data_IF_954514362653
#
_entry.id   IF_954514362653
#
_cell.length_a   1.000
_cell.length_b   1.000
_cell.length_c   1.000
_cell.angle_alpha   90.00
_cell.angle_beta   90.00
_cell.angle_gamma   90.00
#
_symmetry.space_group_name_H-M   'P 1'
#
loop_
_entity.id
_entity.type
_entity.pdbx_description
1 polymer ?
#
# COMPACT_ATOMS: atom_id res chain seq x y z
N UNK A 1 -3.07 -25.17 -66.74
CA UNK A 1 -2.95 -25.93 -65.50
C UNK A 1 -2.14 -25.57 -64.67
N UNK A 2 -2.83 -24.91 -63.82
CA UNK A 2 -2.33 -24.02 -62.39
C UNK A 2 -3.32 -24.80 -61.44
N UNK A 3 -2.39 -25.31 -60.41
CA UNK A 3 -2.52 -25.74 -59.27
C UNK A 3 -2.93 -24.47 -57.70
N UNK A 4 -4.12 -24.06 -57.33
CA UNK A 4 -3.77 -23.46 -56.37
C UNK A 4 -3.81 -24.59 -55.12
N UNK A 5 -2.69 -24.17 -54.12
CA UNK A 5 -2.81 -24.65 -52.86
C UNK A 5 -3.57 -23.83 -51.97
N UNK A 6 -4.40 -24.18 -51.43
CA UNK A 6 -5.58 -24.11 -50.46
C UNK A 6 -4.53 -24.29 -48.98
N UNK A 7 -3.69 -23.15 -48.28
CA UNK A 7 -3.51 -23.62 -47.09
C UNK A 7 -4.25 -23.15 -45.89
N UNK A 8 -5.09 -24.24 -45.18
CA UNK A 8 -5.77 -23.98 -44.16
C UNK A 8 -4.94 -23.46 -42.84
N UNK A 9 -5.20 -22.43 -42.47
CA UNK A 9 -5.05 -21.53 -41.28
C UNK A 9 -5.73 -22.12 -40.19
N UNK A 10 -5.36 -23.25 -39.24
CA UNK A 10 -5.48 -23.36 -38.28
C UNK A 10 -5.44 -21.98 -37.09
N UNK A 11 -6.60 -21.41 -36.69
CA UNK A 11 -6.51 -20.47 -35.94
C UNK A 11 -6.81 -21.52 -34.22
N UNK A 12 -5.63 -21.45 -33.54
CA UNK A 12 -6.06 -21.77 -32.40
C UNK A 12 -6.11 -21.11 -31.56
N UNK A 13 -8.14 -21.33 -31.22
CA UNK A 13 -8.17 -19.93 -30.58
C UNK A 13 -8.05 -20.62 -29.07
N UNK A 14 -7.24 -20.13 -28.06
CA UNK A 14 -6.23 -20.13 -26.64
C UNK A 14 -7.77 -20.03 -26.06
N UNK A 15 -8.25 -20.90 -25.24
CA UNK A 15 -9.34 -20.79 -24.20
C UNK A 15 -8.99 -20.35 -22.98
N UNK A 16 -8.68 -19.22 -22.81
CA UNK A 16 -8.55 -18.68 -21.55
C UNK A 16 -9.82 -18.77 -20.72
N UNK A 17 -9.81 -19.50 -20.09
CA UNK A 17 -10.28 -20.05 -18.53
C UNK A 17 -10.15 -19.05 -18.15
N UNK A 18 -10.93 -17.92 -17.42
CA UNK A 18 -11.28 -16.81 -16.40
C UNK A 18 -11.39 -17.81 -15.61
N UNK A 19 -10.41 -18.33 -14.50
CA UNK A 19 -11.05 -18.44 -13.18
C UNK A 19 -11.52 -16.93 -12.09
N UNK A 20 -13.04 -17.56 -12.29
CA UNK A 20 -13.71 -16.45 -11.35
C UNK A 20 -13.53 -16.50 -9.90
N UNK A 21 -12.10 -16.30 -9.62
CA UNK A 21 -11.50 -15.89 -8.31
C UNK A 21 -12.68 -16.02 -7.65
N UNK A 22 -13.23 -16.05 -6.59
CA UNK A 22 -13.89 -15.92 -5.63
C UNK A 22 -13.07 -14.85 -4.36
N UNK A 23 -13.80 -13.49 -4.57
CA UNK A 23 -13.00 -12.44 -3.55
C UNK A 23 -13.06 -12.83 -2.15
N UNK A 24 -12.10 -13.34 -1.85
CA UNK A 24 -11.50 -13.55 -0.66
C UNK A 24 -11.87 -12.12 0.57
N UNK A 25 -12.07 -12.16 1.14
CA UNK A 25 -12.54 -11.30 1.71
C UNK A 25 -11.66 -10.14 2.67
N UNK A 26 -11.06 -9.78 1.97
CA UNK A 26 -10.01 -8.46 2.07
C UNK A 26 -10.30 -7.25 2.87
N UNK A 27 -9.65 -5.92 3.31
CA UNK A 27 -10.21 -5.47 3.73
C UNK A 27 -10.62 -4.22 2.40
N UNK A 28 -11.36 -3.18 3.07
CA UNK A 28 -12.65 -3.14 1.37
C UNK A 28 -11.23 -1.74 1.38
N UNK A 29 -11.52 -2.37 -0.61
CA UNK A 29 -10.63 -1.41 -1.59
C UNK A 29 -8.94 -1.47 -1.19
N UNK A 30 -8.43 -3.00 -0.37
CA UNK A 30 -7.49 -3.39 -0.01
C UNK A 30 -6.62 -4.54 -1.40
N UNK A 31 -5.55 -4.46 -1.83
CA UNK A 31 -4.93 -5.23 -2.37
C UNK A 31 -4.38 -6.45 -1.84
N UNK A 32 -3.87 -7.89 -2.09
CA UNK A 32 -3.35 -8.76 -1.99
C UNK A 32 -4.13 -9.83 -1.57
N UNK A 33 -4.38 -11.03 -0.80
CA UNK A 33 -4.56 -12.18 -0.07
C UNK A 33 -4.73 -12.06 1.07
N UNK A 34 -6.38 -12.13 1.57
CA UNK A 34 -6.74 -12.03 2.78
C UNK A 34 -6.02 -12.81 3.54
N UNK A 35 -5.37 -13.11 4.90
CA UNK A 35 -4.54 -14.23 5.46
C UNK A 35 -3.18 -14.66 5.09
N UNK A 36 -3.01 -14.04 4.17
CA UNK A 36 -1.43 -14.04 3.51
C UNK A 36 -0.39 -12.90 3.74
N UNK A 37 0.73 -13.73 3.77
CA UNK A 37 1.99 -12.40 4.19
C UNK A 37 2.04 -11.32 2.54
N UNK A 38 1.17 -10.28 2.41
CA UNK A 38 1.59 -9.26 1.50
C UNK A 38 1.57 -7.95 1.93
N UNK A 39 2.98 -7.64 1.98
CA UNK A 39 3.27 -6.25 2.47
C UNK A 39 4.07 -5.19 1.23
N UNK A 40 4.92 -3.99 1.86
CA UNK A 40 5.82 -3.31 0.89
C UNK A 40 4.91 -3.24 -0.32
N UNK A 41 4.21 -2.49 -0.85
CA UNK A 41 3.67 -2.19 -1.63
C UNK A 41 4.50 -1.31 -3.08
N UNK A 42 4.32 -1.34 -4.22
CA UNK A 42 4.60 0.04 -5.09
C UNK A 42 3.29 -0.30 -6.22
N UNK A 43 3.05 1.18 -6.24
CA UNK A 43 1.75 1.81 -6.96
C UNK A 43 2.04 2.44 -8.09
N UNK A 44 1.81 2.19 -8.91
CA UNK A 44 1.58 2.79 -10.52
C UNK A 44 0.44 2.77 -11.34
N UNK A 45 -0.17 4.28 -11.12
CA UNK A 45 -1.62 4.28 -11.88
C UNK A 45 -1.04 4.95 -13.78
N UNK A 46 -1.81 4.78 -14.44
CA UNK A 46 -1.83 5.02 -15.55
C UNK A 46 -2.83 4.86 -16.29
N UNK A 47 -3.43 6.29 -17.15
CA UNK A 47 -4.75 6.35 -17.20
C UNK A 47 -5.54 5.81 -16.34
N UNK A 48 -6.72 4.72 -16.84
CA UNK A 48 -7.72 3.86 -15.67
C UNK A 48 -7.34 2.43 -15.51
N UNK A 49 -5.93 2.60 -15.36
CA UNK A 49 -5.12 0.78 -15.20
C UNK A 49 -4.29 1.15 -14.13
N UNK A 50 -4.71 0.93 -12.48
CA UNK A 50 -3.79 0.60 -11.59
C UNK A 50 -2.76 -0.36 -11.63
N UNK A 51 -1.67 -0.81 -11.01
CA UNK A 51 -1.06 -1.69 -10.90
C UNK A 51 -0.39 -1.70 -9.47
N UNK A 52 -0.51 -2.81 -8.87
CA UNK A 52 0.26 -3.12 -7.99
C UNK A 52 1.31 -4.24 -7.87
N UNK A 53 2.68 -4.10 -7.33
CA UNK A 53 3.63 -4.90 -7.00
C UNK A 53 3.96 -4.87 -5.65
N UNK A 54 4.09 -6.07 -4.91
CA UNK A 54 3.96 -6.04 -3.36
C UNK A 54 4.96 -7.33 -2.81
N UNK A 55 5.60 -7.18 -1.89
CA UNK A 55 6.62 -8.29 -1.21
C UNK A 55 5.39 -9.33 -0.41
N UNK A 56 5.49 -10.82 -0.81
CA UNK A 56 4.56 -11.52 -0.66
C UNK A 56 5.12 -13.23 -0.59
N UNK A 57 4.28 -13.92 -0.14
CA UNK A 57 4.35 -15.59 -0.82
C UNK A 57 3.82 -16.07 -1.96
N UNK A 58 4.98 -16.62 -2.34
CA UNK A 58 4.73 -16.86 -4.18
C UNK A 58 3.50 -17.86 -4.14
N UNK A 59 2.88 -17.21 -5.17
CA UNK A 59 1.63 -17.92 -5.65
C UNK A 59 1.96 -19.15 -6.44
N UNK A 60 3.26 -19.27 -7.06
CA UNK A 60 3.83 -20.87 -7.80
C UNK A 60 3.33 -21.68 -6.90
N UNK A 61 2.82 -23.05 -7.46
CA UNK A 61 2.55 -24.52 -6.21
C UNK A 61 3.53 -25.23 -6.42
N UNK A 62 4.44 -24.81 -7.29
CA UNK A 62 6.05 -25.46 -7.38
C UNK A 62 7.27 -25.03 -6.46
N UNK A 63 6.75 -23.82 -5.85
CA UNK A 63 7.21 -22.88 -4.66
C UNK A 63 7.65 -24.18 -3.68
N UNK A 64 8.14 -24.71 -3.31
CA UNK A 64 8.11 -25.93 -1.80
C UNK A 64 8.77 -25.04 -0.88
N UNK A 65 9.28 -23.96 -0.82
CA UNK A 65 9.98 -23.17 0.45
C UNK A 65 8.89 -22.30 1.12
N UNK A 66 8.34 -22.97 2.24
CA UNK A 66 7.37 -22.04 3.26
C UNK A 66 8.34 -20.69 3.58
N UNK A 67 7.43 -19.57 3.29
CA UNK A 67 8.49 -18.31 3.61
C UNK A 67 9.10 -17.66 2.64
N UNK A 68 9.19 -18.06 1.14
CA UNK A 68 9.49 -17.10 0.19
C UNK A 68 9.33 -16.42 -0.58
N UNK A 69 9.93 -15.00 0.27
CA UNK A 69 9.54 -13.98 -0.12
C UNK A 69 9.75 -13.38 -1.59
N UNK A 70 8.60 -13.38 -2.41
CA UNK A 70 8.60 -12.62 -4.01
C UNK A 70 7.70 -11.85 -3.83
N UNK A 71 8.16 -11.32 -5.61
CA UNK A 71 6.96 -10.34 -5.84
C UNK A 71 5.90 -10.68 -6.17
N UNK A 72 4.93 -9.80 -6.47
CA UNK A 72 3.62 -10.56 -6.94
C UNK A 72 2.94 -9.02 -7.33
N UNK A 73 2.24 -9.43 -8.38
CA UNK A 73 1.33 -8.45 -9.20
C UNK A 73 0.00 -8.40 -9.39
N UNK A 74 -0.69 -7.48 -9.53
CA UNK A 74 -2.20 -7.21 -9.73
C UNK A 74 -2.21 -6.10 -10.10
N UNK A 75 -2.81 -6.17 -11.08
CA UNK A 75 -3.89 -4.90 -11.79
C UNK A 75 -5.08 -4.86 -11.67
N UNK A 76 -5.97 -3.34 -11.71
CA UNK A 76 -7.26 -3.08 -11.97
C UNK A 76 -7.55 -2.29 -12.74
N UNK A 77 -8.31 -2.02 -13.70
CA UNK A 77 -9.13 -1.08 -14.21
C UNK A 77 -10.20 -0.47 -13.52
N UNK A 78 -9.50 0.61 -13.03
CA UNK A 78 -10.59 1.90 -11.89
C UNK A 78 -11.61 1.81 -12.36
N UNK A 79 -12.22 2.19 -13.70
CA UNK A 79 -13.28 2.22 -14.26
C UNK A 79 -13.96 0.94 -14.69
N UNK A 80 -13.59 0.16 -14.74
CA UNK A 80 -14.74 -1.17 -14.96
C UNK A 80 -14.39 -2.11 -14.59
N UNK A 81 -13.28 -2.17 -13.22
CA UNK A 81 -13.20 -2.79 -12.16
C UNK A 81 -12.87 -4.15 -12.27
N UNK A 82 -12.12 -4.23 -13.94
CA UNK A 82 -11.91 -5.59 -13.93
C UNK A 82 -10.35 -5.36 -13.58
N UNK A 83 -10.14 -7.09 -13.27
CA UNK A 83 -8.83 -7.35 -12.00
C UNK A 83 -7.94 -8.24 -13.08
N UNK A 84 -7.08 -8.41 -13.10
CA UNK A 84 -5.52 -9.34 -13.36
C UNK A 84 -4.82 -9.31 -12.36
N UNK A 85 -4.34 -10.73 -12.08
CA UNK A 85 -3.68 -11.20 -10.51
C UNK A 85 -4.34 -11.82 -9.76
N UNK A 86 -3.94 -12.22 -8.27
CA UNK A 86 -2.08 -11.99 -7.90
C UNK A 86 -1.64 -13.01 -8.80
N UNK A 87 -0.56 -12.73 -9.26
CA UNK A 87 0.59 -13.69 -9.76
C UNK A 87 2.12 -13.04 -9.38
N UNK A 88 3.24 -14.53 -9.07
CA UNK A 88 4.41 -14.22 -8.80
C UNK A 88 5.23 -13.70 -10.38
N UNK A 89 5.34 -12.24 -10.01
CA UNK A 89 6.47 -11.97 -11.25
C UNK A 89 7.81 -11.67 -11.12
N UNK A 90 8.80 -12.26 -10.01
CA UNK A 90 10.05 -12.23 -9.38
C UNK A 90 10.20 -12.43 -8.49
N UNK A 91 11.38 -13.74 -8.46
CA UNK A 91 11.09 -14.83 -7.36
C UNK A 91 12.73 -14.55 -7.52
N UNK A 92 13.29 -15.38 -5.98
CA UNK A 92 14.45 -15.42 -6.10
C UNK A 92 15.30 -16.20 -7.07
N UNK A 93 16.82 -16.46 -7.55
CA UNK A 93 17.86 -17.33 -8.66
C UNK A 93 18.60 -17.53 -7.28
N UNK A 94 18.79 -18.90 -8.05
CA UNK A 94 19.33 -19.99 -6.62
C UNK A 94 20.75 -19.91 -7.38
N UNK A 95 21.94 -19.32 -6.43
CA UNK A 95 22.81 -19.78 -6.84
C UNK A 95 23.95 -18.05 -6.82
N UNK A 96 23.17 -16.85 -6.96
CA UNK A 96 23.25 -15.56 -6.86
C UNK A 96 23.18 -14.64 -5.39
N UNK A 97 23.50 -13.39 -5.66
CA UNK A 97 23.34 -12.55 -4.55
C UNK A 97 21.99 -12.31 -3.95
N UNK A 98 21.03 -12.54 -5.12
CA UNK A 98 18.86 -12.84 -4.64
C UNK A 98 18.74 -13.94 -4.30
N UNK A 99 19.66 -15.05 -3.93
CA UNK A 99 19.11 -16.36 -3.75
C UNK A 99 17.70 -16.66 -2.46
N UNK A 100 17.98 -15.85 -1.60
CA UNK A 100 17.31 -15.85 -0.23
C UNK A 100 16.03 -15.15 -0.17
N UNK A 101 16.29 -13.76 -0.34
CA UNK A 101 14.93 -13.14 0.02
C UNK A 101 14.98 -12.28 -1.10
N UNK A 102 14.16 -11.63 -1.60
CA UNK A 102 13.61 -10.82 -2.78
C UNK A 102 12.19 -9.87 -2.05
N UNK A 103 12.51 -8.39 -1.93
CA UNK A 103 11.36 -7.89 -1.25
C UNK A 103 11.53 -6.40 -1.59
N UNK A 104 10.53 -5.68 -1.33
CA UNK A 104 10.38 -4.02 -1.59
C UNK A 104 10.56 -3.88 -2.97
N UNK A 105 9.54 -4.24 -3.57
CA UNK A 105 9.68 -3.82 -4.75
C UNK A 105 9.22 -2.06 -5.13
N UNK A 106 9.70 -1.32 -5.50
CA UNK A 106 9.03 -0.20 -6.30
C UNK A 106 9.51 -0.20 -8.01
N UNK A 107 8.57 0.00 -8.92
CA UNK A 107 8.50 0.42 -9.92
C UNK A 107 8.71 1.93 -10.60
N UNK A 108 9.34 2.10 -11.75
CA UNK A 108 9.12 3.40 -12.33
C UNK A 108 9.49 2.99 -13.56
N UNK A 109 8.45 3.96 -14.71
CA UNK A 109 8.61 3.60 -16.26
C UNK A 109 9.89 4.78 -16.68
N UNK A 110 10.16 4.49 -18.07
CA UNK A 110 11.16 5.13 -18.58
C UNK A 110 11.53 4.03 -20.39
N UNK A 111 12.35 4.58 -20.69
CA UNK A 111 12.91 4.19 -21.76
C UNK A 111 14.38 3.75 -21.67
N UNK A 112 14.79 2.40 -21.41
CA UNK A 112 15.82 1.65 -20.64
C UNK A 112 16.20 0.98 -22.17
N UNK A 113 17.13 1.83 -23.06
CA UNK A 113 17.81 1.13 -24.37
C UNK A 113 18.91 0.25 -23.50
N UNK A 114 18.89 -1.62 -24.08
CA UNK A 114 19.51 -2.40 -24.34
C UNK A 114 20.24 -2.56 -22.71
N UNK A 115 19.72 -2.07 -21.12
CA UNK A 115 20.33 -2.05 -20.54
C UNK A 115 20.74 -3.67 -19.77
N UNK A 116 20.05 -5.12 -20.65
CA UNK A 116 20.63 -6.20 -20.17
C UNK A 116 21.93 -6.88 -21.03
N UNK A 117 21.73 -5.99 -22.09
CA UNK A 117 23.08 -6.04 -23.69
C UNK A 117 22.69 -7.03 -24.54
N UNK A 118 21.26 -7.57 -24.15
CA UNK A 118 20.26 -8.25 -25.01
C UNK A 118 19.66 -7.15 -26.60
N UNK A 119 19.87 -6.32 -26.89
CA UNK A 119 19.85 -5.28 -27.76
C UNK A 119 17.83 -4.70 -27.97
N UNK A 120 17.27 -4.81 -26.49
CA UNK A 120 16.31 -4.59 -26.66
C UNK A 120 16.15 -3.40 -25.36
N UNK A 121 14.97 -2.37 -25.80
CA UNK A 121 15.00 -1.29 -25.43
C UNK A 121 13.70 -2.12 -23.95
N UNK A 122 13.53 -1.34 -22.65
CA UNK A 122 12.09 -1.95 -21.49
C UNK A 122 11.85 -0.49 -21.17
N UNK A 123 10.96 -0.40 -21.10
CA UNK A 123 9.72 0.75 -20.49
C UNK A 123 9.98 0.69 -19.53
N UNK A 124 9.53 -0.47 -18.18
CA UNK A 124 9.92 -0.34 -16.90
C UNK A 124 10.96 -1.13 -16.38
N UNK A 125 11.59 -0.02 -14.91
CA UNK A 125 12.44 -0.45 -14.37
C UNK A 125 11.96 -1.04 -12.77
N UNK A 126 11.90 -2.49 -12.35
CA UNK A 126 11.72 -2.53 -10.91
C UNK A 126 12.95 -2.52 -10.32
N UNK A 127 12.95 -1.92 -9.71
CA UNK A 127 14.23 -1.98 -8.17
C UNK A 127 13.56 -2.78 -7.07
N UNK A 128 14.42 -3.58 -6.39
CA UNK A 128 14.05 -4.39 -5.16
C UNK A 128 15.46 -4.59 -4.29
N UNK A 129 14.95 -5.26 -3.35
CA UNK A 129 15.62 -5.35 -2.18
C UNK A 129 15.71 -6.89 -1.89
N UNK A 130 17.47 -7.48 -2.00
CA UNK A 130 17.42 -8.75 -1.76
C UNK A 130 18.48 -9.06 -1.27
N UNK A 131 18.81 -10.62 -0.74
CA UNK A 131 20.10 -10.97 -0.17
C UNK A 131 20.51 -12.38 -0.34
N UNK A 132 21.55 -12.92 -0.38
CA UNK A 132 21.93 -14.36 -0.24
C UNK A 132 22.14 -14.91 1.10
N UNK A 133 22.16 -14.01 2.03
CA UNK A 133 22.45 -14.85 3.54
C UNK A 133 21.31 -13.65 4.56
N UNK A 134 21.48 -13.63 5.48
CA UNK A 134 20.26 -13.01 6.28
C UNK A 134 20.53 -11.92 7.29
N UNK A 135 21.45 -11.27 6.34
CA UNK A 135 22.30 -10.01 7.00
C UNK A 135 22.86 -8.91 6.25
N UNK A 136 22.59 -8.79 5.36
CA UNK A 136 22.94 -7.74 4.46
C UNK A 136 22.00 -7.92 3.01
N UNK A 137 21.28 -6.79 2.96
CA UNK A 137 20.51 -6.53 1.57
C UNK A 137 20.93 -5.57 1.00
N UNK A 138 21.17 -5.62 -0.39
CA UNK A 138 21.34 -4.87 -1.54
C UNK A 138 20.21 -4.95 -2.39
N UNK A 139 20.92 -3.58 -3.35
CA UNK A 139 19.36 -2.98 -4.22
C UNK A 139 19.78 -3.56 -5.47
N UNK A 140 18.58 -4.42 -6.18
CA UNK A 140 19.23 -4.67 -7.72
C UNK A 140 17.66 -4.13 -8.21
N UNK A 141 17.56 -4.81 -9.81
CA UNK A 141 16.39 -3.73 -10.59
C UNK A 141 16.51 -5.55 -12.04
N UNK A 142 15.54 -4.83 -11.73
CA UNK A 142 15.00 -5.97 -13.14
C UNK A 142 14.11 -4.85 -14.33
N UNK A 143 13.94 -5.25 -15.47
CA UNK A 143 13.78 -4.56 -16.71
C UNK A 143 11.79 -5.43 -17.54
N UNK A 144 11.26 -4.87 -17.67
CA UNK A 144 10.09 -4.99 -18.35
C UNK A 144 9.53 -4.38 -19.13
N UNK A 145 8.84 -4.39 -20.00
CA UNK A 145 8.02 -3.87 -21.19
C UNK A 145 6.19 -3.75 -20.79
N UNK A 146 5.53 -5.10 -19.90
CA UNK A 146 4.45 -5.13 -19.40
C UNK A 146 3.94 -5.24 -17.86
N UNK A 147 5.31 -5.05 -17.04
CA UNK A 147 5.13 -5.07 -15.90
C UNK A 147 4.80 -6.27 -15.66
N UNK A 148 5.07 -7.63 -15.90
CA UNK A 148 4.63 -8.79 -15.70
C UNK A 148 5.85 -9.90 -16.18
N UNK A 149 6.24 -9.70 -16.92
CA UNK A 149 7.54 -10.69 -17.63
C UNK A 149 8.83 -9.54 -17.23
N UNK A 150 9.32 -10.37 -16.49
CA UNK A 150 10.56 -9.14 -15.86
C UNK A 150 12.26 -10.27 -16.36
N UNK A 151 13.15 -9.06 -16.51
CA UNK A 151 13.92 -9.48 -16.37
C UNK A 151 15.79 -8.89 -15.85
N UNK A 152 15.84 -9.91 -14.98
CA UNK A 152 16.83 -9.18 -13.91
C UNK A 152 18.14 -9.11 -14.52
N UNK A 153 18.65 -7.67 -13.69
CA UNK A 153 20.18 -7.44 -14.24
C UNK A 153 20.82 -8.43 -13.21
N UNK A 154 22.18 -8.95 -13.73
CA UNK A 154 22.52 -10.44 -12.97
C UNK A 154 23.48 -9.20 -11.49
N UNK A 155 23.67 -8.45 -11.12
CA UNK A 155 24.42 -7.49 -10.61
C UNK A 155 23.25 -6.65 -9.59
N UNK A 156 23.52 -6.73 -8.04
CA UNK A 156 23.36 -5.59 -7.54
C UNK A 156 23.73 -4.19 -8.10
N UNK A 157 22.32 -3.38 -8.05
CA UNK A 157 23.27 -1.56 -8.75
C UNK A 157 23.26 -1.00 -7.76
N UNK A 158 22.94 -1.58 -6.39
CA UNK A 158 23.69 -0.43 -5.02
C UNK A 158 23.93 -1.35 -4.02
N UNK A 159 24.73 -1.34 -3.49
CA UNK A 159 26.17 -2.64 -2.47
C UNK A 159 25.51 -1.75 -1.26
N UNK A 160 25.40 -2.25 -0.53
CA UNK A 160 25.48 -2.05 1.07
C UNK A 160 26.89 -2.55 1.07
N UNK A 161 27.55 -1.04 2.46
CA UNK A 161 28.77 -1.12 3.25
C UNK A 161 28.73 -2.37 4.23
N UNK A 162 30.18 -2.91 4.38
CA UNK A 162 30.20 -3.70 5.41
C UNK A 162 29.12 -3.56 6.86
N UNK A 163 28.42 -4.42 7.27
CA UNK A 163 27.41 -4.65 7.71
C UNK A 163 27.23 -6.14 8.62
N UNK A 164 26.71 -6.06 9.65
CA UNK A 164 26.17 -7.35 10.28
C UNK A 164 24.38 -6.85 10.44
N UNK A 165 24.15 -5.76 9.82
CA UNK A 165 22.46 -5.67 10.18
C UNK A 165 21.82 -4.85 9.23
N UNK A 166 20.95 -5.54 8.76
CA UNK A 166 20.15 -5.40 7.44
C UNK A 166 21.03 -4.78 5.76
N UNK A 167 21.82 -3.71 6.00
CA UNK A 167 22.40 -3.45 4.89
C UNK A 167 22.06 -2.28 4.32
N UNK A 168 21.70 -1.94 2.81
CA UNK A 168 20.65 -1.18 2.29
C UNK A 168 19.02 -1.80 1.50
N UNK A 169 18.25 -0.39 1.55
CA UNK A 169 17.01 -1.21 1.32
C UNK A 169 16.02 0.34 0.77
N UNK A 170 14.64 -0.10 0.69
CA UNK A 170 13.74 0.53 0.53
C UNK A 170 13.82 1.82 -0.98
N UNK A 171 14.08 1.25 -1.77
CA UNK A 171 14.77 2.32 -2.96
C UNK A 171 13.19 2.37 -3.53
N UNK A 172 13.45 4.48 -3.37
CA UNK A 172 12.43 4.82 -3.93
C UNK A 172 12.77 5.60 -5.40
N UNK A 173 12.69 4.83 -6.30
CA UNK A 173 13.07 6.02 -7.98
C UNK A 173 12.71 6.86 -8.40
N UNK A 174 12.88 8.17 -9.01
CA UNK A 174 12.54 8.93 -9.80
C UNK A 174 12.45 8.94 -10.59
N UNK A 175 12.27 9.38 -12.24
CA UNK A 175 12.56 9.20 -13.59
C UNK A 175 12.67 11.16 -13.87
N UNK A 176 14.08 11.45 -14.16
CA UNK A 176 14.32 12.65 -14.07
C UNK A 176 14.10 13.16 -15.76
N UNK A 177 13.90 12.12 -16.78
CA UNK A 177 14.39 12.60 -17.88
C UNK A 177 12.82 11.96 -18.73
N UNK A 178 12.27 10.67 -18.26
CA UNK A 178 11.43 10.03 -18.84
C UNK A 178 12.14 9.05 -19.84
N UNK A 179 13.64 8.73 -19.72
CA UNK A 179 13.93 7.86 -20.64
C UNK A 179 14.78 6.89 -19.18
N UNK A 180 16.29 6.78 -19.00
CA UNK A 180 17.03 6.00 -17.77
C UNK A 180 17.43 6.60 -16.90
N UNK A 181 16.99 7.78 -16.69
CA UNK A 181 17.94 8.76 -15.83
C UNK A 181 17.07 8.70 -14.20
N UNK A 182 17.89 8.20 -13.39
CA UNK A 182 16.88 7.70 -12.49
C UNK A 182 17.78 8.74 -11.04
N UNK A 183 16.96 9.78 -10.19
CA UNK A 183 17.09 10.05 -9.04
C UNK A 183 16.85 8.97 -7.83
N UNK A 184 17.50 7.70 -7.02
CA UNK A 184 16.94 6.96 -6.29
C UNK A 184 16.99 7.76 -4.88
N UNK A 185 16.01 7.50 -3.84
CA UNK A 185 16.06 7.11 -2.43
C UNK A 185 16.33 6.30 -1.96
N UNK A 186 17.32 5.65 -0.69
CA UNK A 186 16.68 4.31 -0.32
C UNK A 186 17.82 4.87 1.13
N UNK A 187 17.06 3.49 1.60
CA UNK A 187 17.80 3.05 3.27
C UNK A 187 19.18 2.80 3.17
N UNK A 188 19.75 3.22 4.07
CA UNK A 188 21.35 2.58 4.54
C UNK A 188 21.22 2.67 5.94
N UNK A 189 21.76 1.32 6.07
CA UNK A 189 21.70 1.08 7.88
C UNK A 189 23.06 0.97 8.72
N UNK A 190 23.92 1.44 7.62
CA UNK A 190 25.86 1.16 8.15
C UNK A 190 26.25 2.65 8.47
N UNK A 191 26.56 2.97 9.74
CA UNK A 191 26.55 2.36 10.78
C UNK A 191 25.40 2.43 11.39
N UNK A 192 24.23 3.65 11.59
CA UNK A 192 23.07 3.71 11.49
C UNK A 192 21.76 3.76 10.50
N UNK A 193 20.73 4.29 10.97
CA UNK A 193 19.74 4.52 9.47
C UNK A 193 19.57 5.56 9.29
N UNK A 194 19.67 6.06 8.34
CA UNK A 194 19.84 7.52 7.39
C UNK A 194 19.16 6.76 5.90
N UNK A 195 18.82 8.16 5.41
CA UNK A 195 17.75 8.22 4.00
C UNK A 195 19.24 8.72 3.03
N UNK A 196 19.37 8.27 1.99
CA UNK A 196 20.62 8.65 0.80
C UNK A 196 19.79 8.61 -0.82
N UNK A 197 20.67 9.74 -0.93
CA UNK A 197 19.85 10.18 -2.56
C UNK A 197 20.98 9.39 -3.48
N UNK A 198 20.70 8.79 -4.46
CA UNK A 198 21.87 8.57 -5.79
C UNK A 198 21.21 8.81 -7.20
N UNK A 199 22.47 8.86 -8.02
CA UNK A 199 21.63 9.02 -9.48
C UNK A 199 22.15 8.35 -10.38
N UNK A 200 21.65 7.87 -10.87
CA UNK A 200 21.76 7.03 -12.24
C UNK A 200 21.52 7.73 -13.67
N UNK A 201 22.67 7.65 -14.57
CA UNK A 201 21.79 8.37 -16.27
C UNK A 201 21.21 7.18 -17.50
N UNK A 202 21.36 6.20 -16.59
CA UNK A 202 21.19 4.56 -17.41
C UNK A 202 20.33 3.65 -16.64
N UNK A 203 20.08 3.97 -15.04
CA UNK A 203 19.46 3.03 -14.13
C UNK A 203 20.24 1.96 -14.19
N UNK A 204 21.49 2.46 -13.99
CA UNK A 204 22.01 0.68 -13.70
C UNK A 204 23.26 1.33 -12.87
N UNK A 205 24.02 2.30 -12.93
CA UNK A 205 25.62 2.81 -12.39
C UNK A 205 25.00 4.12 -12.03
N UNK A 206 24.68 3.84 -10.41
CA UNK A 206 24.42 4.74 -9.35
C UNK A 206 26.13 5.28 -8.54
N UNK A 207 25.65 6.88 -8.62
CA UNK A 207 26.63 7.38 -8.07
C UNK A 207 25.59 8.63 -6.63
N UNK A 208 26.36 8.20 -5.81
CA UNK A 208 25.75 8.37 -3.97
C UNK A 208 25.85 10.26 -4.27
N UNK A 209 25.06 10.93 -4.17
CA UNK A 209 24.73 12.24 -3.55
C UNK A 209 25.32 13.31 -2.67
N UNK A 210 24.76 11.89 -1.45
CA UNK A 210 24.51 12.84 -0.06
C UNK A 210 23.40 12.11 0.91
N UNK A 211 23.32 12.44 2.15
CA UNK A 211 22.28 12.14 2.88
C UNK A 211 21.29 12.90 2.97
N UNK A 212 20.05 12.30 2.83
CA UNK A 212 18.45 13.41 2.89
C UNK A 212 18.43 13.20 4.45
N UNK A 213 18.67 14.36 5.10
CA UNK A 213 18.08 14.50 6.78
C UNK A 213 16.65 15.09 6.65
N UNK A 214 15.87 14.17 7.41
CA UNK A 214 14.63 14.56 7.28
C UNK A 214 14.36 14.85 8.88
N UNK A 215 13.74 15.98 8.96
CA UNK A 215 13.79 16.49 10.47
C UNK A 215 12.86 15.97 11.38
N UNK A 216 12.92 15.64 12.70
CA UNK A 216 12.38 14.92 13.50
C UNK A 216 12.15 13.72 13.04
N UNK A 217 13.11 12.63 12.42
CA UNK A 217 13.17 11.39 12.30
C UNK A 217 14.64 11.40 13.25
N UNK A 218 14.85 10.82 14.19
CA UNK A 218 15.34 10.57 15.20
C UNK A 218 16.97 9.23 14.31
N UNK A 219 17.89 9.49 14.20
CA UNK A 219 18.60 8.84 13.08
C UNK A 219 19.45 7.80 13.94
N UNK A 220 19.10 7.53 15.43
CA UNK A 220 19.78 6.82 16.40
C UNK A 220 18.03 5.75 16.60
N UNK A 221 16.93 5.97 15.87
CA UNK A 221 15.74 4.90 16.36
C UNK A 221 16.17 4.36 15.16
N UNK A 222 16.26 2.84 15.28
CA UNK A 222 15.99 1.68 14.74
C UNK A 222 14.64 0.78 14.09
N UNK A 223 13.75 1.99 13.97
CA UNK A 223 13.08 1.59 13.19
C UNK A 223 12.02 2.74 12.65
N UNK A 224 12.61 3.61 12.51
CA UNK A 224 12.31 5.02 11.78
C UNK A 224 12.40 5.01 10.35
N UNK A 225 11.90 4.81 9.77
CA UNK A 225 12.22 5.52 8.12
C UNK A 225 11.83 4.61 6.99
N UNK A 226 11.35 3.26 7.20
CA UNK A 226 10.64 2.75 6.35
C UNK A 226 9.49 2.95 5.04
N UNK A 227 9.70 3.86 3.92
CA UNK A 227 8.73 4.11 3.46
C UNK A 227 8.97 5.00 1.79
N UNK A 228 8.63 5.70 1.61
CA UNK A 228 8.19 5.98 -0.17
C UNK A 228 8.54 7.80 -0.38
N UNK A 229 9.13 8.11 -1.43
CA UNK A 229 9.32 9.65 -1.65
C UNK A 229 9.34 9.62 -3.13
N UNK A 230 8.27 10.66 -3.08
CA UNK A 230 7.99 11.03 -4.25
C UNK A 230 7.85 12.64 -4.71
N UNK A 231 7.69 12.92 -6.26
CA UNK A 231 7.77 14.06 -6.51
C UNK A 231 6.07 14.88 -7.05
N UNK A 232 5.92 16.09 -6.67
CA UNK A 232 4.46 16.24 -6.96
C UNK A 232 5.17 17.83 -7.79
N UNK A 233 5.20 17.36 -9.27
CA UNK A 233 5.69 18.54 -9.86
C UNK A 233 4.37 19.71 -10.40
N UNK A 234 2.96 19.62 -9.51
CA UNK A 234 2.17 20.49 -9.74
C UNK A 234 2.38 21.51 -8.29
N UNK A 235 2.63 21.03 -6.97
CA UNK A 235 3.08 21.78 -5.97
C UNK A 235 4.22 22.36 -6.06
N UNK A 236 5.09 21.61 -6.75
CA UNK A 236 7.04 21.53 -7.11
C UNK A 236 7.66 21.26 -5.82
N UNK A 237 6.92 20.04 -4.75
CA UNK A 237 7.50 19.73 -3.16
C UNK A 237 7.92 18.14 -3.33
N UNK A 238 8.51 17.74 -2.83
CA UNK A 238 8.61 16.09 -2.72
C UNK A 238 8.07 16.02 -1.31
N UNK A 239 7.59 15.02 -1.52
CA UNK A 239 6.59 14.14 -0.41
C UNK A 239 7.31 12.76 0.57
N UNK A 240 7.31 12.72 1.59
CA UNK A 240 7.84 11.07 2.41
C UNK A 240 6.72 10.82 2.97
N UNK A 241 6.26 9.96 3.06
CA UNK A 241 5.76 9.03 3.79
C UNK A 241 6.95 7.79 4.59
N UNK A 242 6.64 7.71 6.24
CA UNK A 242 7.82 6.69 6.59
C UNK A 242 6.84 5.91 7.78
N UNK A 243 7.10 4.82 7.89
CA UNK A 243 6.55 4.29 9.32
C UNK A 243 7.64 4.69 10.59
N UNK A 244 6.70 4.93 10.87
CA UNK A 244 7.66 5.03 12.50
C UNK A 244 6.54 4.17 13.78
N UNK A 245 7.40 4.15 15.12
CA UNK A 245 7.19 3.90 16.11
C UNK A 245 6.46 4.97 16.45
N UNK A 246 5.28 4.54 16.89
CA UNK A 246 4.59 6.02 17.77
C UNK A 246 4.53 5.93 18.86
N UNK A 247 5.63 7.04 19.99
CA UNK A 247 6.13 6.74 21.32
C UNK A 247 4.49 7.41 22.04
N UNK A 248 4.03 6.59 22.74
CA UNK A 248 3.03 6.89 23.99
C UNK A 248 3.83 8.22 24.74
N UNK A 249 2.99 9.62 24.91
CA UNK A 249 3.22 10.30 25.92
C UNK A 249 3.12 10.00 27.02
N UNK A 250 2.00 9.05 27.28
CA UNK A 250 1.33 8.81 28.40
C UNK A 250 2.23 8.31 29.29
N UNK A 251 3.33 7.39 29.46
CA UNK A 251 4.02 6.84 30.23
C UNK A 251 5.53 7.35 30.35
N UNK A 252 5.88 8.38 31.34
CA UNK A 252 7.41 8.62 31.70
C UNK A 252 8.21 7.44 31.50
N UNK A 253 8.92 7.80 30.31
CA UNK A 253 10.11 7.10 30.11
C UNK A 253 10.18 5.60 29.74
N UNK A 254 8.83 5.01 29.29
CA UNK A 254 8.51 4.19 28.27
C UNK A 254 8.67 3.59 26.93
N UNK A 255 9.70 3.52 26.46
CA UNK A 255 9.56 2.78 24.97
C UNK A 255 7.83 1.80 24.68
N UNK A 256 7.22 2.07 24.08
CA UNK A 256 6.28 1.66 24.25
C UNK A 256 6.55 -0.10 23.88
N UNK A 257 5.95 -0.67 24.49
CA UNK A 257 6.29 -2.44 24.22
C UNK A 257 5.44 -2.59 23.45
N UNK A 258 5.95 -2.70 22.29
CA UNK A 258 5.48 -3.48 21.17
C UNK A 258 3.65 -2.88 20.54
N UNK A 259 4.33 -2.08 19.54
CA UNK A 259 2.88 -2.12 19.08
C UNK A 259 2.24 -1.03 18.19
N UNK A 260 1.99 -0.14 18.67
CA UNK A 260 1.37 0.97 17.30
C UNK A 260 2.47 1.60 16.28
N UNK A 261 2.54 1.05 15.05
CA UNK A 261 4.08 1.44 14.03
C UNK A 261 2.70 2.49 13.18
N UNK A 262 3.10 3.97 13.23
CA UNK A 262 2.12 4.74 12.56
C UNK A 262 3.09 4.73 11.52
N UNK A 263 2.15 5.64 10.28
CA UNK A 263 3.07 6.58 9.28
C UNK A 263 3.12 7.84 9.03
N UNK A 264 3.87 8.78 9.03
CA UNK A 264 3.96 9.70 8.69
C UNK A 264 4.16 10.27 7.46
N UNK A 265 3.39 11.47 7.24
CA UNK A 265 3.49 12.24 5.67
C UNK A 265 3.95 13.06 6.04
N UNK A 266 5.29 13.74 5.25
CA UNK A 266 5.79 14.68 5.03
C UNK A 266 5.95 15.36 3.60
N UNK A 267 6.46 17.16 3.70
CA UNK A 267 6.79 17.56 2.04
C UNK A 267 8.22 18.55 2.18
N UNK A 268 8.77 18.56 1.44
CA UNK A 268 10.04 19.86 1.31
C UNK A 268 9.94 19.79 -0.20
N UNK A 269 10.38 21.66 -0.69
CA UNK A 269 10.27 22.32 -1.76
C UNK A 269 11.39 21.37 -2.48
N UNK A 270 11.39 21.35 -3.97
CA UNK A 270 12.08 20.67 -4.39
C UNK A 270 13.68 20.90 -4.57
N UNK A 271 13.68 21.78 -4.42
CA UNK A 271 15.27 22.63 -4.11
C UNK A 271 16.13 21.94 -2.62
N UNK A 272 15.16 21.71 -1.83
CA UNK A 272 16.01 21.68 -0.39
C UNK A 272 15.90 20.50 -0.05
N UNK A 273 15.65 19.30 -0.98
CA UNK A 273 15.75 17.71 -0.51
C UNK A 273 16.98 17.18 -0.48
N UNK A 274 17.86 18.09 -1.19
CA UNK A 274 19.48 17.82 -1.36
C UNK A 274 19.83 18.29 -0.37
N UNK A 275 19.67 19.78 -0.21
CA UNK A 275 20.21 20.62 0.11
C UNK A 275 20.22 20.85 1.68
N UNK A 276 19.22 20.59 2.35
CA UNK A 276 18.84 20.93 3.79
C UNK A 276 18.25 22.44 3.69
N UNK A 277 18.25 23.08 3.01
CA UNK A 277 18.14 24.32 2.93
C UNK A 277 16.69 25.16 3.95
N UNK A 278 15.35 24.40 4.04
CA UNK A 278 14.18 23.99 4.33
C UNK A 278 13.64 22.62 4.38
N UNK A 279 13.55 22.79 6.33
CA UNK A 279 13.70 21.56 6.82
C UNK A 279 11.87 20.88 6.04
N UNK A 280 12.48 20.09 6.57
CA UNK A 280 10.67 19.02 5.88
C UNK A 280 9.73 19.24 6.97
N UNK A 281 8.61 19.68 6.47
CA UNK A 281 6.88 19.85 6.87
C UNK A 281 6.48 18.62 7.37
N UNK A 282 6.16 18.21 8.41
CA UNK A 282 5.06 17.46 8.76
C UNK A 282 3.70 17.53 8.72
N UNK A 283 3.05 16.61 7.76
CA UNK A 283 1.93 17.03 7.12
C UNK A 283 0.29 16.41 7.95
N UNK A 284 1.01 14.84 8.52
CA UNK A 284 0.02 14.16 9.20
C UNK A 284 0.26 12.77 9.85
N UNK A 285 -0.18 12.18 10.41
CA UNK A 285 0.11 10.90 11.25
C UNK A 285 -0.91 10.23 11.16
N UNK A 286 -1.00 9.34 10.33
CA UNK A 286 -2.00 7.76 9.96
C UNK A 286 -1.29 6.74 11.76
N UNK A 287 -2.03 6.96 13.05
CA UNK A 287 -1.74 6.12 13.51
C UNK A 287 -2.83 4.93 13.77
N UNK A 288 -3.09 4.21 14.98
CA UNK A 288 -3.87 3.43 15.47
C UNK A 288 -5.40 3.65 15.45
N UNK A 289 -5.08 5.32 16.12
CA UNK A 289 -6.58 5.94 16.47
C UNK A 289 -7.17 6.32 15.19
N UNK A 290 -6.64 6.67 14.20
CA UNK A 290 -6.96 7.04 13.21
C UNK A 290 -7.65 6.21 12.06
N UNK A 291 -6.22 4.63 11.93
CA UNK A 291 -6.67 3.66 10.90
C UNK A 291 -7.56 2.56 11.59
N UNK A 292 -7.60 2.51 12.86
CA UNK A 292 -7.97 1.40 13.41
C UNK A 292 -6.84 -0.02 13.31
N UNK A 293 -6.08 -0.12 12.74
CA UNK A 293 -4.93 -1.39 12.93
C UNK A 293 -3.89 -0.52 13.73
N UNK A 294 -3.32 -1.92 14.17
CA UNK A 294 -2.31 -2.07 15.14
C UNK A 294 -1.00 -1.57 14.69
N UNK A 295 -0.38 -2.04 13.18
CA UNK A 295 0.79 -1.57 13.02
C UNK A 295 -0.07 -1.21 11.21
N UNK A 296 0.60 0.23 11.30
CA UNK A 296 0.14 0.26 10.04
C UNK A 296 2.06 0.50 9.01
N UNK A 297 2.53 0.00 8.46
CA UNK A 297 3.66 -0.07 8.17
C UNK A 297 3.70 -0.19 6.38
N UNK A 298 5.30 -0.19 5.90
CA UNK A 298 5.60 0.26 4.46
C UNK A 298 5.05 0.72 3.69
N UNK A 299 4.56 2.30 3.88
CA UNK A 299 3.83 2.58 2.85
C UNK A 299 4.26 3.16 1.69
N UNK A 300 3.34 3.31 0.35
CA UNK A 300 3.77 3.30 -1.12
C UNK A 300 2.88 4.39 -1.44
N UNK A 301 3.59 5.53 -2.37
CA UNK A 301 2.62 6.58 -2.76
C UNK A 301 1.77 6.03 -4.00
N UNK A 302 0.37 6.39 -4.29
CA UNK A 302 -0.20 5.67 -6.25
C UNK A 302 1.08 6.77 -6.79
N UNK A 303 1.05 6.46 -7.60
CA UNK A 303 2.67 7.25 -8.57
C UNK A 303 2.22 6.94 -9.68
N UNK A 304 2.66 8.05 -11.05
CA UNK A 304 2.64 8.04 -12.18
C UNK A 304 4.06 6.75 -12.92
N UNK A 305 3.70 6.78 -13.92
CA UNK A 305 5.15 6.22 -14.65
C UNK A 305 6.35 6.61 -14.46
N UNK A 306 6.30 7.97 -13.94
CA UNK A 306 7.89 8.60 -13.87
C UNK A 306 7.97 8.39 -12.42
N UNK A 307 7.43 8.28 -11.69
CA UNK A 307 7.53 8.32 -9.97
C UNK A 307 6.75 9.66 -9.30
N UNK A 308 6.29 10.42 -9.96
CA UNK A 308 5.08 11.44 -9.16
C UNK A 308 4.48 11.09 -8.68
N UNK A 309 3.86 11.78 -7.60
CA UNK A 309 2.69 11.54 -7.33
C UNK A 309 1.79 12.01 -7.93
N UNK A 310 0.67 11.26 -8.11
CA UNK A 310 -0.67 10.96 -8.63
C UNK A 310 -2.09 11.60 -7.67
N UNK A 311 -1.43 13.02 -8.14
CA UNK A 311 -2.52 14.02 -7.22
C UNK A 311 -3.91 14.16 -7.57
N UNK A 312 -4.62 14.12 -7.64
CA UNK A 312 -6.24 14.00 -8.45
C UNK A 312 -6.70 15.63 -8.57
N UNK A 313 -7.98 15.27 -9.03
CA UNK A 313 -8.32 17.03 -9.31
C UNK A 313 -8.81 17.83 -7.92
N UNK A 314 -8.62 16.50 -7.05
CA UNK A 314 -8.31 17.46 -5.43
C UNK A 314 -6.97 16.94 -4.71
N UNK A 315 -6.17 18.15 -3.84
CA UNK A 315 -5.32 18.11 -3.45
C UNK A 315 -4.92 16.85 -2.46
N UNK A 316 -4.87 15.49 -2.87
CA UNK A 316 -5.15 14.50 -1.91
C UNK A 316 -4.14 13.60 -2.19
N UNK A 317 -3.13 13.09 -1.41
CA UNK A 317 -2.02 12.69 -1.55
C UNK A 317 -2.84 10.92 -1.10
N UNK A 318 -2.90 9.93 -2.17
CA UNK A 318 -3.31 8.59 -1.86
C UNK A 318 -2.01 7.48 -2.32
N UNK A 319 -1.78 7.01 -0.77
CA UNK A 319 -1.05 5.82 -0.35
C UNK A 319 -1.42 4.52 -0.34
N UNK A 320 -0.65 3.36 -0.54
CA UNK A 320 -1.39 1.61 0.19
C UNK A 320 -0.21 1.55 1.25
N UNK A 321 -0.50 0.96 2.42
CA UNK A 321 0.35 1.02 3.64
C UNK A 321 -0.05 -0.52 4.04
N UNK A 322 0.74 -1.29 4.43
CA UNK A 322 0.65 -2.63 4.87
C UNK A 322 0.62 -2.60 6.31
N UNK A 323 -0.70 -3.49 6.37
CA UNK A 323 -1.48 -3.33 7.68
C UNK A 323 -1.12 -5.02 8.72
N UNK A 324 -1.24 -4.84 9.87
CA UNK A 324 -1.33 -6.24 10.37
C UNK A 324 -2.55 -6.20 11.20
N UNK A 325 -3.15 -6.97 11.93
CA UNK A 325 -4.82 -6.97 12.42
C UNK A 325 -3.82 -7.42 13.93
N UNK A 326 -4.75 -6.86 15.04
CA UNK A 326 -4.27 -7.14 16.27
C UNK A 326 -4.12 -8.54 16.64
N UNK A 327 -3.22 -9.39 17.35
CA UNK A 327 -3.73 -10.56 17.96
C UNK A 327 -3.91 -10.87 19.10
N UNK A 328 -4.84 -12.12 19.39
CA UNK A 328 -4.93 -12.09 20.76
C UNK A 328 -4.05 -12.15 21.91
N UNK A 329 -2.79 -12.91 21.16
CA UNK A 329 -1.42 -13.25 21.89
C UNK A 329 -0.45 -12.98 21.44
N UNK A 330 -0.30 -11.44 21.38
CA UNK A 330 1.50 -11.01 21.49
C UNK A 330 2.23 -11.17 22.60
N UNK A 331 2.82 -12.41 22.56
CA UNK A 331 3.84 -12.70 24.00
C UNK A 331 5.19 -13.08 23.50
N UNK A 332 5.18 -12.78 21.78
CA UNK A 332 6.29 -13.16 21.24
C UNK A 332 7.14 -12.29 21.54
N UNK A 333 8.69 -13.02 21.25
CA UNK A 333 9.88 -12.28 21.62
C UNK A 333 10.84 -11.04 21.31
N UNK A 334 11.77 -10.50 21.76
CA UNK A 334 11.48 -9.47 21.19
C UNK A 334 12.52 -8.93 19.61
N UNK A 335 12.54 -10.37 19.72
CA UNK A 335 13.74 -10.25 18.22
C UNK A 335 12.83 -9.86 17.15
N UNK A 336 11.80 -9.75 16.92
CA UNK A 336 11.34 -9.29 15.66
C UNK A 336 10.10 -8.04 15.69
N UNK A 337 10.61 -7.33 16.07
CA UNK A 337 9.41 -6.13 16.35
C UNK A 337 9.10 -5.51 15.16
N UNK A 338 8.21 -6.28 14.06
CA UNK A 338 8.22 -5.73 12.54
C UNK A 338 8.16 -6.57 11.83
N UNK A 339 8.69 -8.29 12.36
CA UNK A 339 8.36 -9.23 11.06
C UNK A 339 6.75 -10.05 12.48
N UNK A 340 5.57 -10.29 12.12
CA UNK A 340 4.86 -11.09 12.31
C UNK A 340 5.61 -12.82 12.27
N UNK A 341 5.75 -13.33 13.50
CA UNK A 341 5.82 -14.44 13.69
C UNK A 341 5.16 -15.07 12.88
N UNK A 342 4.04 -14.97 12.42
CA UNK A 342 2.84 -15.39 11.26
C UNK A 342 2.79 -14.65 9.93
N UNK A 343 3.43 -15.39 8.71
CA UNK A 343 3.21 -14.91 7.43
C UNK A 343 2.16 -14.17 6.83
N UNK A 344 1.06 -14.76 7.67
CA UNK A 344 -0.40 -14.90 6.93
C UNK A 344 -1.30 -13.70 7.73
N UNK A 345 -0.55 -12.52 8.55
CA UNK A 345 -1.58 -11.49 8.87
C UNK A 345 -1.25 -9.91 8.32
N UNK A 346 -0.65 -10.13 7.60
CA UNK A 346 0.03 -9.00 6.60
C UNK A 346 -1.61 -9.04 5.31
N UNK A 347 -1.57 -7.62 4.92
CA UNK A 347 -2.65 -6.81 4.47
C UNK A 347 -2.29 -5.77 3.78
N UNK A 348 -2.66 -5.03 2.27
CA UNK A 348 -2.13 -3.73 2.23
C UNK A 348 -3.47 -2.94 1.69
N UNK A 349 -3.57 -2.00 2.49
CA UNK A 349 -4.44 -1.09 2.40
C UNK A 349 -4.77 0.45 1.80
N UNK A 350 -5.57 0.66 1.13
CA UNK A 350 -5.33 2.31 0.48
C UNK A 350 -5.53 3.11 2.14
N UNK A 351 -4.83 4.58 1.93
CA UNK A 351 -4.96 5.39 2.28
C UNK A 351 -4.76 6.48 1.73
N UNK A 352 -5.68 7.65 2.54
CA UNK A 352 -5.70 8.72 1.55
C UNK A 352 -5.57 10.27 2.55
N UNK A 353 -4.77 11.47 2.54
CA UNK A 353 -4.39 12.22 3.22
C UNK A 353 -4.96 13.78 2.04
N UNK A 354 -6.32 14.67 3.00
CA UNK A 354 -6.69 15.36 2.51
C UNK A 354 -6.14 16.67 2.97
N UNK A 355 -5.61 17.82 2.64
CA UNK A 355 -4.96 19.08 3.37
C UNK A 355 -5.96 19.57 4.60
N UNK A 356 -5.77 19.92 5.41
CA UNK A 356 -6.39 20.66 6.57
C UNK A 356 -7.93 19.97 6.46
N UNK A 357 -7.96 18.70 6.63
CA UNK A 357 -9.18 17.90 6.90
C UNK A 357 -9.19 16.59 7.94
N UNK A 358 -9.28 16.37 9.08
CA UNK A 358 -9.45 15.71 10.23
C UNK A 358 -10.31 14.48 9.05
N UNK A 359 -9.81 13.20 9.39
CA UNK A 359 -10.41 11.97 8.91
C UNK A 359 -10.77 11.08 9.94
N UNK A 360 -11.27 10.19 10.21
CA UNK A 360 -11.72 9.17 11.24
C UNK A 360 -11.82 8.03 10.43
N UNK A 361 -10.98 6.64 10.68
CA UNK A 361 -11.86 5.43 10.10
C UNK A 361 -12.51 5.13 10.68
N UNK A 362 -13.55 4.44 9.20
CA UNK A 362 -15.07 4.03 9.68
C UNK A 362 -14.54 2.59 9.46
N UNK A 363 -14.88 2.14 10.99
CA UNK A 363 -14.19 0.49 11.15
C UNK A 363 -15.95 -0.58 10.66
N UNK A 364 -15.52 -1.65 10.80
CA UNK A 364 -16.62 -2.72 10.53
C UNK A 364 -16.21 -3.62 12.09
N UNK A 365 -17.02 -4.12 12.77
CA UNK A 365 -16.26 -5.26 13.63
C UNK A 365 -17.47 -6.30 14.26
N UNK A 366 -17.21 -7.27 14.47
CA UNK A 366 -18.32 -8.03 14.70
C UNK A 366 -17.85 -8.95 15.94
N UNK A 367 -18.60 -9.29 16.90
CA UNK A 367 -18.74 -10.20 17.73
C UNK A 367 -18.99 -11.88 17.60
N UNK A 368 -19.38 -11.72 16.27
CA UNK A 368 -19.43 -13.33 15.65
C UNK A 368 -21.07 -13.44 15.47
N UNK A 369 -22.07 -12.69 16.12
CA UNK A 369 -23.37 -12.94 15.61
C UNK A 369 -23.78 -11.43 15.22
N UNK A 370 -23.58 -10.40 15.52
CA UNK A 370 -23.61 -9.12 15.17
C UNK A 370 -22.35 -8.25 14.75
N UNK A 371 -22.79 -7.29 14.21
CA UNK A 371 -21.91 -5.87 13.29
C UNK A 371 -22.15 -4.57 14.06
N UNK A 372 -21.16 -3.90 14.30
CA UNK A 372 -21.35 -2.89 14.62
C UNK A 372 -20.29 -2.04 13.88
N UNK A 373 -20.59 -0.63 13.21
CA UNK A 373 -19.35 0.10 12.14
C UNK A 373 -19.45 1.33 12.76
N UNK A 374 -18.67 2.13 13.15
CA UNK A 374 -18.24 3.12 14.04
C UNK A 374 -17.14 3.73 13.43
N UNK A 375 -16.77 4.95 13.82
CA UNK A 375 -15.73 5.91 14.26
C UNK A 375 -15.11 5.73 15.55
N UNK A 376 -16.13 5.16 16.24
CA UNK A 376 -15.65 5.72 17.48
C UNK A 376 -15.43 3.86 18.26
N UNK A 377 -15.21 4.28 19.64
CA UNK A 377 -15.13 2.56 21.01
C UNK A 377 -16.58 1.82 20.25
N UNK A 378 -15.94 0.59 20.80
CA UNK A 378 -16.96 -0.73 20.77
C UNK A 378 -16.48 -1.57 21.82
N UNK A 379 -17.33 -2.00 22.10
CA UNK A 379 -17.74 -2.96 23.06
C UNK A 379 -16.20 -4.52 22.78
N UNK A 380 -15.30 -4.36 23.96
CA UNK A 380 -14.46 -5.30 23.87
C UNK A 380 -14.96 -6.41 23.49
N UNK A 381 -16.23 -6.80 23.39
CA UNK A 381 -16.35 -8.74 22.54
C UNK A 381 -16.18 -8.55 21.16
N UNK A 382 -16.56 -6.91 20.49
CA UNK A 382 -16.23 -7.37 19.02
C UNK A 382 -14.94 -6.51 18.49
N UNK A 383 -14.46 -7.57 17.69
CA UNK A 383 -13.31 -7.52 16.91
C UNK A 383 -13.71 -7.25 15.71
N UNK A 384 -12.32 -6.24 15.45
CA UNK A 384 -12.24 -5.53 14.18
C UNK A 384 -12.31 -6.76 13.00
N UNK A 385 -12.83 -6.42 11.97
CA UNK A 385 -13.09 -6.77 10.98
C UNK A 385 -12.17 -5.94 9.61
N UNK A 386 -11.98 -4.88 9.39
CA UNK A 386 -11.83 -4.52 8.67
C UNK A 386 -12.32 -2.58 8.71
N UNK A 387 -11.52 -1.64 7.62
CA UNK A 387 -11.50 -0.49 7.74
C UNK A 387 -12.58 0.04 6.42
N UNK A 388 -14.24 0.21 6.48
CA UNK A 388 -14.51 0.38 5.51
C UNK A 388 -14.33 1.57 4.39
N UNK A 389 -13.20 2.75 4.97
CA UNK A 389 -13.40 3.59 4.63
C UNK A 389 -13.13 4.98 5.40
N UNK A 390 -12.53 6.28 4.90
CA UNK A 390 -12.64 6.95 6.03
C UNK A 390 -13.83 8.14 5.63
N UNK A 391 -13.79 9.24 6.67
CA UNK A 391 -15.33 9.75 7.18
C UNK A 391 -14.51 11.05 7.62
N UNK A 392 -14.95 12.18 7.43
CA UNK A 392 -14.58 13.72 7.72
C UNK A 392 -15.45 13.96 9.19
N UNK A 393 -14.48 14.65 9.71
CA UNK A 393 -15.07 15.01 11.14
C UNK A 393 -15.85 16.21 11.13
N UNK A 394 -15.88 16.95 9.99
CA UNK A 394 -17.02 18.21 9.80
C UNK A 394 -17.18 17.91 8.33
N UNK A 395 -18.61 18.91 7.74
CA UNK A 395 -18.51 18.57 6.47
C UNK A 395 -17.68 18.91 6.03
N UNK A 396 -17.30 18.92 4.41
CA UNK A 396 -16.59 19.29 3.79
C UNK A 396 -17.19 20.12 1.98
N UNK A 397 -16.64 20.37 1.07
CA UNK A 397 -17.17 20.55 -0.19
C UNK A 397 -17.51 19.77 -0.67
N UNK A 398 -18.62 19.05 -1.10
CA UNK A 398 -19.04 17.73 -1.62
C UNK A 398 -19.76 16.86 -0.56
N UNK A 399 -18.92 16.69 0.62
CA UNK A 399 -18.94 15.84 1.59
C UNK A 399 -19.55 15.99 2.64
N UNK A 400 -21.59 15.96 2.34
CA UNK A 400 -22.50 16.92 3.37
C UNK A 400 -23.19 15.65 3.77
N UNK A 401 -23.15 14.45 3.78
CA UNK A 401 -23.79 13.37 4.16
C UNK A 401 -23.67 12.85 5.26
N UNK A 402 -24.04 13.02 6.55
CA UNK A 402 -23.69 12.76 7.53
C UNK A 402 -23.93 10.97 8.02
N UNK A 403 -23.12 10.31 8.55
CA UNK A 403 -23.50 8.60 8.90
C UNK A 403 -23.78 9.04 10.32
N UNK A 404 -24.62 7.80 11.03
CA UNK A 404 -25.55 8.32 12.40
C UNK A 404 -25.30 6.78 12.57
N UNK A 405 -24.45 6.04 13.89
CA UNK A 405 -24.48 5.03 14.49
C UNK A 405 -25.70 4.90 15.85
N UNK A 406 -26.52 3.73 14.97
CA UNK A 406 -27.91 3.66 15.44
C UNK A 406 -28.07 2.44 16.09
N UNK A 407 -28.77 2.10 17.40
CA UNK A 407 -29.33 0.50 17.63
C UNK A 407 -30.44 0.18 18.20
N UNK A 408 -31.10 -0.87 17.21
CA UNK A 408 -32.66 -1.14 17.27
C UNK A 408 -32.15 -2.30 18.21
N UNK A 409 -32.83 -2.26 19.45
CA UNK A 409 -33.09 -3.32 20.36
C UNK A 409 -31.67 -3.36 21.53
N UNK A 410 -31.48 -4.42 21.65
CA UNK A 410 -30.70 -4.61 22.24
C UNK A 410 -29.28 -4.96 21.91
N UNK A 411 -29.33 -5.74 20.43
CA UNK A 411 -28.24 -5.85 19.84
C UNK A 411 -28.01 -5.93 18.30
N UNK A 412 -28.85 -5.06 18.08
CA UNK A 412 -28.76 -4.75 16.49
C UNK A 412 -28.38 -3.20 16.21
N UNK A 413 -27.21 -3.40 15.51
CA UNK A 413 -26.32 -2.14 15.03
C UNK A 413 -26.67 -1.88 13.83
N UNK A 414 -27.00 -0.37 13.26
CA UNK A 414 -26.89 -0.28 12.06
C UNK A 414 -26.26 1.33 11.44
N UNK A 415 -25.90 1.79 10.51
CA UNK A 415 -26.15 3.03 10.43
C UNK A 415 -27.21 3.62 9.66
N UNK A 416 -26.89 5.00 9.62
CA UNK A 416 -28.40 5.83 9.08
C UNK A 416 -28.10 7.37 8.60
N UNK A 417 -28.70 7.75 7.50
CA UNK A 417 -28.47 9.00 7.16
C UNK A 417 -29.37 9.42 8.02
N UNK A 418 -30.50 9.42 8.61
CA UNK A 418 -31.49 10.11 9.45
C UNK A 418 -30.89 10.57 10.78
N UNK A 419 -30.81 12.08 11.39
CA UNK A 419 -30.43 12.17 12.50
C UNK A 419 -31.03 11.41 13.73
N UNK A 420 -31.71 11.03 13.46
CA UNK A 420 -33.38 10.40 14.27
C UNK A 420 -33.11 8.80 14.84
N UNK A 421 -31.77 8.55 13.69
CA UNK A 421 -31.98 6.88 13.73
C UNK A 421 -32.95 6.09 13.28
N UNK A 422 -34.04 6.46 12.55
CA UNK A 422 -35.06 6.23 12.02
C UNK A 422 -36.34 5.92 13.46
N UNK A 423 -35.89 6.40 14.34
CA UNK A 423 -36.91 6.13 15.67
C UNK A 423 -36.01 5.38 16.57
N UNK A 424 -34.69 5.11 16.07
CA UNK A 424 -34.60 4.12 16.91
C UNK A 424 -33.44 4.86 17.81
N UNK A 425 -32.68 3.91 18.87
CA UNK A 425 -31.63 4.37 19.81
C UNK A 425 -30.26 5.30 18.86
N UNK A 426 -30.38 6.38 19.27
CA UNK A 426 -28.72 6.97 18.56
C UNK A 426 -28.06 6.89 19.47
N UNK A 427 -26.80 6.25 18.90
CA UNK A 427 -25.42 6.42 19.01
C UNK A 427 -24.44 6.85 19.51
N UNK A 428 -24.54 7.91 17.85
CA UNK A 428 -23.49 9.66 18.02
C UNK A 428 -23.78 9.37 15.99
N UNK A 429 -23.06 10.60 15.51
CA UNK A 429 -22.57 10.99 14.65
C UNK A 429 -21.41 10.24 14.35
N UNK A 430 -21.04 9.40 13.27
CA UNK A 430 -19.72 8.61 12.60
C UNK A 430 -19.03 9.96 12.00
N UNK A 431 -19.46 10.65 11.31
CA UNK A 431 -18.56 11.76 10.21
C UNK A 431 -19.34 12.16 9.21
N UNK A 432 -18.90 12.33 8.16
CA UNK A 432 -19.17 13.05 6.68
C UNK A 432 -18.93 12.46 6.05
N UNK A 433 -19.97 12.01 4.76
CA UNK A 433 -19.00 11.25 3.53
C UNK A 433 -19.54 11.91 2.40
N UNK A 434 -19.66 11.79 1.02
CA UNK A 434 -20.15 12.11 0.08
C UNK A 434 -21.25 11.46 -0.26
N UNK A 435 -22.38 11.90 -0.95
CA UNK A 435 -24.02 11.30 -1.36
C UNK A 435 -23.59 11.07 -3.10
N UNK A 436 -22.67 11.58 -3.47
CA UNK A 436 -22.57 10.51 -4.94
C UNK A 436 -20.76 11.35 -5.20
N UNK A 437 -20.28 10.28 -6.09
CA UNK A 437 -19.14 10.20 -6.82
C UNK A 437 -18.87 11.27 -7.29
N UNK A 438 -17.31 11.57 -6.95
CA UNK A 438 -16.97 13.05 -7.38
C UNK A 438 -15.58 12.50 -8.45
N UNK A 439 -15.87 13.02 -9.64
CA UNK A 439 -14.99 12.78 -10.90
C UNK A 439 -13.65 13.36 -10.34
N UNK A 440 -12.45 12.37 -10.92
CA UNK A 440 -11.10 12.24 -10.44
C UNK A 440 -10.96 12.06 -8.98
N UNK A 441 -11.78 11.83 -8.06
CA UNK A 441 -11.35 10.79 -6.98
C UNK A 441 -12.21 9.31 -7.08
N UNK A 442 -11.10 8.84 -5.87
CA UNK A 442 -11.45 7.08 -6.14
C UNK A 442 -12.07 7.37 -4.22
N UNK A 443 -13.63 6.83 -4.93
CA UNK A 443 -14.15 7.04 -3.76
C UNK A 443 -15.06 5.31 -3.54
N UNK A 444 -15.31 4.97 -2.91
CA UNK A 444 -15.78 3.57 -1.95
C UNK A 444 -17.23 3.79 -1.76
N UNK A 445 -17.78 3.11 -2.89
CA UNK A 445 -19.34 2.83 -2.39
C UNK A 445 -19.92 2.07 -0.78
N UNK A 446 -20.51 2.85 0.03
CA UNK A 446 -20.99 1.82 0.92
C UNK A 446 -22.56 1.66 1.25
N UNK A 447 -22.75 0.58 1.26
CA UNK A 447 -24.26 -0.08 1.89
C UNK A 447 -24.53 -0.56 3.02
N UNK A 448 -25.69 0.03 3.63
CA UNK A 448 -26.46 -0.56 3.99
C UNK A 448 -27.24 -2.26 4.04
N UNK A 449 -26.65 -3.33 4.65
CA UNK A 449 -27.18 -4.72 4.41
C UNK A 449 -27.74 -5.23 5.94
N UNK A 450 -28.70 -5.60 5.26
CA UNK A 450 -28.83 -6.88 6.52
C UNK A 450 -29.36 -8.07 6.38
N UNK A 451 -29.16 -8.84 7.28
CA UNK A 451 -29.30 -10.38 7.66
C UNK A 451 -31.12 -10.28 8.82
N UNK A 452 -31.13 -11.56 8.65
CA UNK A 452 -32.59 -11.82 9.31
C UNK A 452 -32.35 -11.04 10.78
N UNK A 453 -31.32 -10.98 11.49
CA UNK A 453 -30.92 -10.55 12.77
C UNK A 453 -30.40 -9.50 13.18
N UNK A 454 -29.52 -9.45 12.60
CA UNK A 454 -28.42 -7.85 12.04
C UNK A 454 -28.44 -7.28 10.80
N UNK A 455 -27.91 -5.90 11.18
CA UNK A 455 -27.49 -5.34 10.26
C UNK A 455 -25.60 -4.84 9.99
N UNK A 456 -24.98 -4.66 8.84
CA UNK A 456 -23.87 -4.30 8.62
C UNK A 456 -23.82 -3.43 7.20
N UNK A 457 -22.37 -2.96 7.30
CA UNK A 457 -22.42 -1.96 5.88
C UNK A 457 -21.65 -2.77 5.36
N UNK A 458 -21.74 -2.89 4.04
CA UNK A 458 -20.70 -3.20 2.83
C UNK A 458 -20.17 -2.57 1.85
N UNK A 459 -18.86 -2.50 1.50
CA UNK A 459 -18.69 -1.73 0.06
C UNK A 459 -19.10 -2.72 -1.03
N UNK A 460 -19.38 -3.75 -1.36
CA UNK A 460 -20.14 -4.77 -1.90
C UNK A 460 -21.72 -4.31 -2.26
N UNK A 461 -21.92 -4.29 -3.35
CA UNK A 461 -23.79 -3.48 -3.79
C UNK A 461 -24.37 -4.95 -3.50
N UNK A 462 -23.96 -6.27 -3.61
CA UNK A 462 -24.52 -7.30 -3.39
C UNK A 462 -24.30 -7.72 -1.64
N UNK A 463 -24.21 -6.59 -0.90
CA UNK A 463 -24.14 -7.40 0.54
C UNK A 463 -23.60 -8.81 1.05
N UNK A 464 -22.59 -9.09 0.42
CA UNK A 464 -21.75 -10.66 0.18
C UNK A 464 -22.56 -11.47 0.45
N UNK A 465 -24.38 -11.15 -0.57
CA UNK A 465 -24.88 -11.88 -0.66
C UNK A 465 -25.98 -12.01 0.32
N UNK A 466 -25.91 -11.05 1.16
CA UNK A 466 -27.20 -10.46 2.05
C UNK A 466 -28.08 -9.54 1.36
N UNK A 467 -29.14 -9.05 1.85
CA UNK A 467 -30.20 -8.03 1.32
C UNK A 467 -29.80 -6.73 1.78
N UNK A 468 -29.47 -5.93 0.34
CA UNK A 468 -29.01 -4.60 0.28
C UNK A 468 -30.78 -3.80 0.60
N UNK A 469 -30.39 -2.73 1.76
CA UNK A 469 -31.05 -2.14 2.06
C UNK A 469 -31.10 -0.93 1.19
N UNK A 470 -30.07 0.14 1.19
CA UNK A 470 -29.62 1.23 0.66
C UNK A 470 -28.48 1.95 0.60
N UNK A 471 -28.30 2.50 -0.55
CA UNK A 471 -26.55 3.31 -0.29
C UNK A 471 -26.70 4.24 0.31
N UNK A 472 -25.78 4.24 1.15
CA UNK A 472 -25.44 5.45 1.93
C UNK A 472 -24.61 6.35 1.70
N UNK A 473 -23.61 6.13 1.13
CA UNK A 473 -22.80 7.46 -0.09
C UNK A 473 -21.65 6.63 -0.23
N UNK A 474 -20.63 7.58 -0.04
CA UNK A 474 -19.40 7.05 -0.72
C UNK A 474 -18.04 7.41 0.48
N UNK A 475 -17.37 7.15 0.60
CA UNK A 475 -16.36 7.77 1.59
C UNK A 475 -14.51 7.46 0.92
N UNK A 476 -13.71 8.07 1.52
CA UNK A 476 -12.33 8.17 1.21
C UNK A 476 -11.98 6.33 1.34
N UNK A 477 -11.38 6.35 0.19
CA UNK A 477 -10.60 4.70 0.82
C UNK A 477 -9.38 4.43 2.12
#
# INVERSE_FOLDING_TARGET
MVRLNTGVMIVVLGMVLFATGCGSGGAPGGIGRSNRYDYSPSVMQTGDVRRYWWCGEAVNPNYTKQNTDAILFESVNMKTKETFGPVTVLAETPGTWDSMFLCNPKVVGGVFENPLGDGKTYQYALYYVATNDDATNNIGVAFSNDGVAWKKYPDPVLLSGPTTFYGIGQPSPYNTNGKAAILMFYEDWTPSVHHVAATSTDGLHFTVQGTVTIAGLDPDSAVDGWGDIAFDPTSGYWYAVFSRKIRDQSTTGGVLERGSMGVELYRVPADSILTGATPWEELHTFDTNLTGYETNFLPSFVRDSSGNINIGAYPTVEMYVSISYPRPAWNASPKQAGMADDPHNWDIVPMMWVPGQPMMAFNRYSNGTYHEVTTGWVDSSFKLQGTLGHLYEAPQQGATVAFYGCKKGSTDYFVSLDNECEGQRILGKNGYAYAKPVDGMNLVPLYRCSTNRDHFVSSDAKCEGQTTDKLLGYVLP
#
